data_IF_342148816958
#
_entry.id   IF_342148816958
#
_cell.length_a   1.000
_cell.length_b   1.000
_cell.length_c   1.000
_cell.angle_alpha   90.00
_cell.angle_beta   90.00
_cell.angle_gamma   90.00
#
_symmetry.space_group_name_H-M   'P 1'
#
loop_
_entity.id
_entity.type
_entity.pdbx_description
1 polymer ?
#
# COMPACT_ATOMS: atom_id res chain seq x y z
N UNK A 1 3.56 18.47 -8.09
CA UNK A 1 1.68 17.77 -8.39
C UNK A 1 2.02 16.70 -7.11
N UNK A 2 1.35 17.19 -6.00
CA UNK A 2 1.45 16.39 -4.75
C UNK A 2 0.70 15.79 -4.30
N UNK A 3 0.59 14.17 -5.21
CA UNK A 3 -0.64 13.54 -4.63
C UNK A 3 -0.65 13.20 -2.96
N UNK A 4 -2.13 14.26 -2.77
CA UNK A 4 -2.29 14.08 -0.76
C UNK A 4 -2.75 12.47 -0.74
N UNK A 5 -2.35 11.66 -0.06
CA UNK A 5 -2.90 10.18 0.18
C UNK A 5 -4.19 10.32 0.68
N UNK A 6 -5.13 9.36 -0.15
CA UNK A 6 -6.30 9.29 0.72
C UNK A 6 -6.04 8.58 1.97
N UNK A 7 -7.12 8.81 2.97
CA UNK A 7 -7.28 7.91 4.27
C UNK A 7 -6.91 6.33 3.95
N UNK A 8 -7.37 6.06 2.98
CA UNK A 8 -7.02 4.11 2.96
C UNK A 8 -5.73 4.15 2.47
N UNK A 9 -4.97 5.01 1.51
CA UNK A 9 -3.73 4.93 1.18
C UNK A 9 -2.75 5.42 2.81
N UNK A 10 -3.42 6.20 2.83
CA UNK A 10 -2.42 5.87 4.41
C UNK A 10 -2.65 4.94 5.05
N UNK A 11 -3.53 4.03 5.76
CA UNK A 11 -3.56 3.02 6.21
C UNK A 11 -2.81 1.80 5.55
N UNK A 12 -2.93 1.88 4.34
CA UNK A 12 -1.68 0.69 3.66
C UNK A 12 -0.46 0.88 3.77
N UNK A 13 -0.03 2.61 3.36
CA UNK A 13 1.34 2.84 3.64
C UNK A 13 1.94 2.50 4.98
N UNK A 14 1.19 2.90 6.42
CA UNK A 14 1.24 2.44 7.34
C UNK A 14 0.88 0.59 7.95
N UNK A 15 0.73 0.08 7.23
CA UNK A 15 0.57 -1.26 6.88
C UNK A 15 1.82 -1.66 6.83
N UNK A 16 1.99 -1.52 5.60
CA UNK A 16 3.29 -2.30 4.79
C UNK A 16 4.63 -1.85 5.99
N UNK A 17 4.97 -0.65 6.49
CA UNK A 17 5.71 -0.08 7.22
C UNK A 17 6.06 -0.72 8.23
N UNK A 18 4.99 -0.88 8.98
CA UNK A 18 4.91 -1.86 9.94
C UNK A 18 5.30 -3.82 9.45
N UNK A 19 5.53 -4.01 8.37
CA UNK A 19 5.74 -5.30 8.08
C UNK A 19 7.14 -5.71 8.29
N UNK A 20 7.92 -6.99 8.69
CA UNK A 20 9.02 -7.32 8.98
C UNK A 20 9.30 -8.11 7.69
N UNK A 21 8.80 -8.52 6.72
CA UNK A 21 8.94 -8.82 5.37
C UNK A 21 7.94 -8.72 4.46
N UNK A 22 8.02 -9.80 3.29
CA UNK A 22 6.73 -9.25 2.38
C UNK A 22 5.34 -9.61 3.08
N UNK A 23 4.21 -9.67 2.63
CA UNK A 23 2.90 -10.08 2.92
C UNK A 23 2.27 -10.48 1.62
N UNK A 24 0.95 -11.20 1.48
CA UNK A 24 0.14 -11.17 0.84
C UNK A 24 -0.66 -10.19 0.39
N UNK A 25 -1.22 -9.86 -0.42
CA UNK A 25 -1.72 -8.52 -1.13
C UNK A 25 -3.38 -9.10 -0.09
N UNK A 26 -3.63 -10.62 0.42
CA UNK A 26 -4.62 -11.12 0.88
C UNK A 26 -5.25 -11.01 1.86
N UNK A 27 -3.84 -10.67 3.30
CA UNK A 27 -3.70 -10.39 4.39
C UNK A 27 -3.47 -8.86 4.42
N UNK A 28 -3.06 -8.11 3.66
CA UNK A 28 -3.36 -6.69 3.83
C UNK A 28 -5.09 -6.34 3.61
N UNK A 29 -5.47 -7.07 2.36
CA UNK A 29 -6.72 -6.74 2.53
C UNK A 29 -7.93 -6.93 3.61
N UNK A 30 -7.37 -8.23 4.52
CA UNK A 30 -8.08 -8.61 5.31
C UNK A 30 -7.70 -7.97 6.59
N UNK A 31 -6.80 -7.19 6.88
CA UNK A 31 -6.71 -6.76 8.03
C UNK A 31 -7.23 -5.49 7.88
N UNK A 32 -7.47 -4.54 6.53
CA UNK A 32 -7.90 -3.37 6.54
C UNK A 32 -9.08 -2.91 6.31
N UNK A 33 -9.69 -4.34 5.99
CA UNK A 33 -11.18 -4.15 6.04
C UNK A 33 -11.38 -3.63 4.68
N UNK A 34 -10.55 -4.46 3.66
CA UNK A 34 -11.19 -3.79 2.00
C UNK A 34 -11.10 -5.57 1.32
N UNK A 35 -11.51 -4.73 0.09
CA UNK A 35 -11.55 -6.33 -1.05
C UNK A 35 -9.97 -5.97 -1.67
N UNK A 36 -9.52 -7.24 -1.92
CA UNK A 36 -8.54 -6.83 -2.92
C UNK A 36 -7.99 -6.25 -3.60
N UNK A 37 -9.41 -6.11 -4.82
CA UNK A 37 -10.00 -5.10 -6.10
C UNK A 37 -9.29 -3.96 -5.70
N UNK A 38 -9.78 -3.27 -4.30
CA UNK A 38 -9.63 -1.71 -4.09
C UNK A 38 -8.41 -1.75 -3.40
N UNK A 39 -7.45 -2.63 -2.95
CA UNK A 39 -6.33 -2.91 -2.58
C UNK A 39 -5.14 -2.62 -3.95
N UNK A 40 -5.50 -3.00 -5.11
CA UNK A 40 -4.62 -3.01 -5.76
C UNK A 40 -4.87 -1.87 -6.69
N UNK A 41 -6.02 -1.17 -7.01
CA UNK A 41 -6.34 0.19 -7.05
C UNK A 41 -5.31 1.27 -6.56
N UNK A 42 -5.41 1.01 -5.44
CA UNK A 42 -4.91 1.71 -4.32
C UNK A 42 -3.01 1.80 -4.06
N UNK A 43 -2.43 0.85 -4.41
CA UNK A 43 -1.32 0.35 -4.54
C UNK A 43 -0.32 1.23 -5.62
N UNK A 44 -0.97 1.58 -6.98
CA UNK A 44 -0.31 2.61 -7.82
C UNK A 44 -0.24 3.81 -7.10
N UNK A 45 -1.01 4.72 -6.56
CA UNK A 45 -0.98 6.04 -5.79
C UNK A 45 0.05 5.65 -4.32
N UNK A 46 -0.09 4.49 -3.40
CA UNK A 46 1.09 4.32 -2.60
C UNK A 46 2.41 4.01 -3.10
N UNK A 47 2.62 3.13 -4.20
CA UNK A 47 4.00 3.13 -4.55
C UNK A 47 4.68 4.40 -5.30
N UNK A 48 3.80 5.28 -5.81
CA UNK A 48 3.97 6.73 -6.10
C UNK A 48 4.65 7.49 -5.53
N UNK A 49 3.78 7.58 -4.10
CA UNK A 49 4.12 8.37 -2.70
C UNK A 49 5.08 7.59 -2.34
N UNK A 50 5.77 6.09 -1.98
CA UNK A 50 6.92 5.42 -1.30
C UNK A 50 7.95 6.10 -2.43
N UNK A 51 7.89 6.44 -3.55
CA UNK A 51 9.28 6.52 -4.77
C UNK A 51 9.08 7.60 -3.85
N UNK A 52 8.37 8.80 -4.01
CA UNK A 52 8.78 9.91 -3.47
C UNK A 52 9.69 10.39 -2.41
N UNK A 53 9.57 9.08 -1.25
CA UNK A 53 9.96 9.30 -0.23
C UNK A 53 11.47 8.50 0.33
N UNK A 54 12.04 7.60 -0.98
CA UNK A 54 13.24 7.22 -1.63
C UNK A 54 13.03 5.76 -1.04
N UNK A 55 11.29 5.23 -0.98
CA UNK A 55 11.46 3.70 -1.09
C UNK A 55 10.76 3.08 -2.03
N UNK A 56 10.48 2.06 -2.41
CA UNK A 56 10.21 0.91 -3.24
C UNK A 56 9.40 0.16 -2.49
N UNK A 57 8.03 0.21 -3.55
CA UNK A 57 7.31 -1.04 -3.08
C UNK A 57 7.21 -2.55 -4.27
N UNK A 58 7.84 -3.30 -3.91
CA UNK A 58 7.94 -4.44 -4.61
C UNK A 58 6.69 -5.03 -4.57
N UNK A 59 6.03 -5.88 -6.24
CA UNK A 59 5.33 -7.11 -5.83
C UNK A 59 6.22 -8.49 -6.99
N UNK A 60 5.63 -9.29 -5.85
CA UNK A 60 5.97 -10.50 -6.20
C UNK A 60 4.65 -11.17 -6.52
N UNK A 61 4.33 -11.90 -8.00
CA UNK A 61 3.43 -13.02 -8.36
C UNK A 61 3.15 -13.89 -7.32
#
# INVERSE_FOLDING_TARGET
MSIALDTRQIRIVRWLLDQSGPRRTFDLASDLGLSQRVVRYRLAGVSAYLARNGLELITKP
#
